data_IF_360836620810
#
_entry.id   IF_360836620810
#
_cell.length_a   1.000
_cell.length_b   1.000
_cell.length_c   1.000
_cell.angle_alpha   90.00
_cell.angle_beta   90.00
_cell.angle_gamma   90.00
#
_symmetry.space_group_name_H-M   'P 1'
#
loop_
_entity.id
_entity.type
_entity.pdbx_description
1 polymer ?
#
# COMPACT_ATOMS: atom_id res chain seq x y z
N UNK A 1 21.37 -3.23 -9.92
CA UNK A 1 21.24 -4.46 -9.51
C UNK A 1 21.10 -5.39 -10.58
N UNK A 2 22.26 -6.23 -11.35
CA UNK A 2 22.03 -6.89 -12.76
C UNK A 2 21.01 -8.13 -12.35
N UNK A 3 20.08 -8.24 -12.90
CA UNK A 3 19.19 -9.01 -13.55
C UNK A 3 20.25 -9.93 -14.00
N UNK A 4 20.50 -11.34 -13.46
CA UNK A 4 21.28 -12.29 -14.07
C UNK A 4 20.82 -12.99 -15.63
N UNK A 5 21.55 -12.87 -16.59
CA UNK A 5 21.30 -12.89 -17.85
C UNK A 5 21.03 -14.50 -18.16
N UNK A 6 21.69 -15.25 -16.94
CA UNK A 6 21.45 -16.68 -17.06
C UNK A 6 20.17 -17.16 -17.51
N UNK A 7 19.78 -18.04 -18.22
CA UNK A 7 18.14 -17.78 -18.22
C UNK A 7 17.10 -18.80 -17.67
N UNK A 8 18.18 -19.96 -17.06
CA UNK A 8 17.24 -20.42 -15.71
C UNK A 8 17.04 -19.55 -14.19
N UNK A 9 18.12 -18.65 -14.34
CA UNK A 9 18.17 -17.80 -13.18
C UNK A 9 16.74 -16.86 -13.05
N UNK A 10 16.02 -16.77 -14.30
CA UNK A 10 15.38 -15.70 -14.70
C UNK A 10 13.87 -16.61 -14.49
N UNK A 11 13.94 -17.89 -14.98
CA UNK A 11 12.58 -19.30 -14.75
C UNK A 11 12.36 -19.01 -13.75
N UNK A 12 13.68 -19.30 -12.50
CA UNK A 12 13.40 -19.58 -11.02
C UNK A 12 12.82 -17.91 -10.57
N UNK A 13 12.96 -16.98 -10.88
CA UNK A 13 12.79 -15.78 -10.28
C UNK A 13 11.35 -15.72 -10.35
N UNK A 14 11.03 -15.86 -11.73
CA UNK A 14 9.35 -16.15 -12.28
C UNK A 14 8.47 -16.47 -11.26
N UNK A 15 9.27 -18.05 -11.24
CA UNK A 15 8.31 -19.46 -10.26
C UNK A 15 8.12 -18.52 -8.92
N UNK A 16 9.58 -18.42 -8.40
CA UNK A 16 9.35 -17.73 -7.25
C UNK A 16 8.19 -16.70 -7.04
N UNK A 17 8.18 -15.81 -8.01
CA UNK A 17 7.52 -14.62 -7.90
C UNK A 17 5.89 -15.29 -7.86
N UNK A 18 5.56 -16.29 -8.32
CA UNK A 18 4.66 -16.84 -8.75
C UNK A 18 4.12 -17.37 -7.86
N UNK A 19 4.70 -18.21 -6.96
CA UNK A 19 4.83 -18.92 -5.77
C UNK A 19 4.24 -17.83 -4.35
N UNK A 20 5.02 -16.58 -4.40
CA UNK A 20 4.78 -15.89 -3.64
C UNK A 20 3.61 -15.02 -3.73
N UNK A 21 2.93 -14.82 -4.62
CA UNK A 21 2.33 -14.38 -4.96
C UNK A 21 0.62 -15.51 -4.64
N UNK A 22 0.91 -16.49 -4.34
CA UNK A 22 -0.50 -17.35 -4.54
C UNK A 22 -0.71 -17.50 -2.85
N UNK A 23 0.39 -17.31 -2.35
CA UNK A 23 0.43 -17.36 -0.81
C UNK A 23 -0.19 -16.42 -0.07
N UNK A 24 -0.66 -15.74 -0.99
CA UNK A 24 -1.44 -13.57 -0.56
C UNK A 24 -2.64 -13.85 -0.64
N UNK A 25 -3.54 -13.71 0.79
CA UNK A 25 -4.49 -14.15 0.79
C UNK A 25 -5.17 -12.86 1.41
N UNK A 26 -6.62 -12.56 1.02
CA UNK A 26 -6.95 -11.33 1.35
C UNK A 26 -8.05 -11.74 0.93
N UNK A 27 -9.33 -10.95 1.59
CA UNK A 27 -10.70 -11.17 0.94
C UNK A 27 -11.19 -9.84 1.58
N UNK A 28 -10.75 -8.80 2.16
CA UNK A 28 -11.19 -7.37 2.56
C UNK A 28 -11.29 -6.70 1.57
N UNK A 29 -12.43 -6.08 1.24
CA UNK A 29 -12.24 -4.81 0.33
C UNK A 29 -13.91 -3.87 0.69
N UNK A 30 -13.44 -2.48 0.25
CA UNK A 30 -14.67 -1.77 0.46
C UNK A 30 -15.53 -1.85 -0.35
N UNK A 31 -17.02 -1.61 0.14
CA UNK A 31 -17.89 -1.98 -0.60
C UNK A 31 -18.15 -0.80 -2.08
N UNK A 32 -18.24 -1.56 -3.12
CA UNK A 32 -17.87 -0.35 -4.51
C UNK A 32 -19.51 -0.07 -4.86
N UNK A 33 -19.11 1.03 -5.24
CA UNK A 33 -20.16 1.15 -6.94
C UNK A 33 -19.97 1.54 -8.06
N UNK A 34 -20.47 1.28 -8.86
CA UNK A 34 -20.43 1.21 -10.51
C UNK A 34 -20.25 2.99 -11.01
N UNK A 35 -19.63 3.31 -11.33
CA UNK A 35 -19.56 5.06 -11.38
C UNK A 35 -18.75 5.23 -12.59
N UNK A 36 -18.95 6.12 -13.77
CA UNK A 36 -18.31 6.52 -15.05
C UNK A 36 -17.48 7.33 -14.84
N UNK A 37 -17.19 8.44 -13.90
CA UNK A 37 -16.44 9.20 -13.56
C UNK A 37 -15.49 9.16 -12.61
N UNK A 38 -14.10 9.05 -12.21
CA UNK A 38 -13.77 9.26 -11.57
C UNK A 38 -13.12 10.66 -10.83
N UNK A 39 -13.06 10.50 -9.61
CA UNK A 39 -13.05 12.24 -8.59
C UNK A 39 -12.47 11.22 -7.54
N UNK A 40 -10.88 12.22 -7.98
CA UNK A 40 -10.00 11.82 -6.50
C UNK A 40 -10.12 12.83 -5.80
N UNK A 41 -10.21 12.75 -4.55
CA UNK A 41 -9.99 13.89 -3.60
C UNK A 41 -8.89 13.47 -2.54
N UNK A 42 -8.01 14.17 -1.54
CA UNK A 42 -7.49 13.30 -0.50
C UNK A 42 -7.53 14.44 0.70
N UNK A 43 -8.16 14.26 1.45
CA UNK A 43 -8.31 14.49 3.19
C UNK A 43 -6.63 14.31 3.35
N UNK A 44 -6.69 15.03 4.52
CA UNK A 44 -5.23 15.66 4.93
C UNK A 44 -5.01 16.08 6.11
N UNK A 45 -4.70 15.10 7.30
CA UNK A 45 -4.41 15.80 8.50
C UNK A 45 -2.70 16.01 9.06
N UNK A 46 -2.93 16.82 9.76
CA UNK A 46 -1.31 17.32 9.95
C UNK A 46 -1.39 17.49 11.94
N UNK A 47 -0.46 16.01 12.46
CA UNK A 47 -0.31 16.42 13.82
C UNK A 47 0.47 17.32 14.46
N UNK A 48 -0.06 18.13 15.59
CA UNK A 48 1.21 19.10 15.96
C UNK A 48 2.35 18.39 16.32
N UNK A 49 3.27 19.00 16.43
CA UNK A 49 5.21 18.97 16.87
C UNK A 49 4.87 17.89 17.72
N UNK A 50 4.57 18.66 19.08
CA UNK A 50 4.38 17.67 20.62
C UNK A 50 3.50 16.80 20.15
N UNK A 51 2.54 16.51 19.75
CA UNK A 51 1.84 15.48 19.22
C UNK A 51 2.69 14.57 18.76
N UNK A 52 2.87 14.87 17.52
CA UNK A 52 4.02 14.05 16.54
C UNK A 52 5.00 13.37 17.26
N UNK A 53 5.49 13.94 18.46
CA UNK A 53 6.79 14.07 19.14
C UNK A 53 6.43 12.49 19.96
N UNK A 54 5.17 13.05 20.81
CA UNK A 54 4.36 11.77 21.55
C UNK A 54 4.37 10.35 20.96
N UNK A 55 3.45 10.75 20.08
CA UNK A 55 3.32 9.32 19.09
C UNK A 55 4.36 8.63 18.63
N UNK A 56 5.63 9.27 18.29
CA UNK A 56 6.67 8.70 17.61
C UNK A 56 7.19 7.77 18.99
N UNK A 57 7.71 8.48 19.99
CA UNK A 57 7.97 8.19 21.28
C UNK A 57 7.22 6.90 22.11
N UNK A 58 5.64 6.55 21.85
CA UNK A 58 4.63 5.42 22.34
C UNK A 58 4.74 4.50 21.19
N UNK A 59 5.46 4.84 19.90
CA UNK A 59 5.99 3.66 18.51
C UNK A 59 7.03 2.99 19.11
N UNK A 60 7.98 4.22 19.99
CA UNK A 60 9.37 3.42 19.71
C UNK A 60 9.30 2.59 21.19
N UNK A 61 8.71 2.98 22.26
CA UNK A 61 8.64 2.18 23.12
C UNK A 61 7.88 0.94 23.23
N UNK A 62 6.98 0.43 22.06
CA UNK A 62 6.63 -0.59 21.51
C UNK A 62 7.01 -1.34 20.62
N UNK A 63 8.65 -0.98 20.30
CA UNK A 63 9.76 -1.19 19.11
C UNK A 63 9.24 -1.12 17.74
N UNK A 64 8.40 -0.56 17.38
CA UNK A 64 7.58 -0.53 16.08
C UNK A 64 7.64 1.15 15.31
N UNK A 65 7.56 0.82 14.18
CA UNK A 65 7.31 2.44 13.50
C UNK A 65 6.57 2.97 13.60
N UNK A 66 6.23 4.14 13.08
CA UNK A 66 5.22 5.04 12.79
C UNK A 66 4.48 4.36 11.71
N UNK A 67 4.94 3.58 10.41
CA UNK A 67 4.68 2.58 9.34
C UNK A 67 4.01 1.77 9.80
N UNK A 68 4.52 0.75 11.06
CA UNK A 68 3.64 -0.42 11.01
C UNK A 68 2.95 -0.11 11.80
N UNK A 69 2.62 1.17 12.67
CA UNK A 69 1.63 1.48 13.56
C UNK A 69 0.34 1.91 12.44
N UNK A 70 0.44 2.90 11.60
CA UNK A 70 -0.08 2.82 10.59
C UNK A 70 -1.00 2.05 9.67
N UNK A 71 -0.38 0.60 9.40
CA UNK A 71 -0.62 -0.82 9.35
C UNK A 71 -2.00 -1.04 10.42
N UNK A 72 -1.16 -0.96 11.63
CA UNK A 72 -2.40 -1.35 12.37
C UNK A 72 -3.43 -0.71 12.21
N UNK A 73 -3.45 0.49 12.40
CA UNK A 73 -4.46 1.48 12.55
C UNK A 73 -5.47 1.52 11.22
N UNK A 74 -5.05 1.08 9.67
CA UNK A 74 -6.26 0.80 8.45
C UNK A 74 -6.89 -0.29 9.33
N UNK A 75 -6.15 -1.73 9.69
CA UNK A 75 -6.80 -2.81 9.95
C UNK A 75 -7.63 -2.77 11.17
N UNK A 76 -7.04 -2.06 12.13
CA UNK A 76 -8.31 -2.02 13.77
C UNK A 76 -9.77 -1.16 13.21
N UNK A 77 -9.24 -0.30 12.38
CA UNK A 77 -10.60 0.96 12.22
C UNK A 77 -11.26 -0.01 10.87
N UNK A 78 -10.68 -0.90 9.82
CA UNK A 78 -11.86 -1.84 9.10
C UNK A 78 -12.26 -2.09 9.45
N UNK A 79 -11.70 -3.27 10.84
CA UNK A 79 -12.48 -4.21 11.60
C UNK A 79 -13.43 -3.80 12.12
N UNK A 80 -13.59 -2.68 12.56
CA UNK A 80 -14.42 -1.66 13.71
C UNK A 80 -15.60 -1.38 12.75
N UNK A 81 -15.60 -1.11 11.40
CA UNK A 81 -16.68 -0.47 10.76
C UNK A 81 -16.70 -1.46 9.51
N UNK A 82 -16.17 -2.24 9.63
CA UNK A 82 -16.57 -3.73 8.32
C UNK A 82 -17.73 -4.68 8.82
N UNK A 83 -18.46 -4.86 9.97
CA UNK A 83 -19.18 -5.60 10.42
C UNK A 83 -20.08 -6.00 9.36
N UNK A 84 -20.63 -5.31 8.26
CA UNK A 84 -21.61 -5.47 7.57
C UNK A 84 -21.44 -6.28 6.29
N UNK A 85 -20.14 -6.06 5.93
CA UNK A 85 -19.49 -6.68 4.44
C UNK A 85 -18.68 -7.47 4.23
N UNK A 86 -18.29 -8.30 5.36
CA UNK A 86 -16.94 -8.69 5.24
C UNK A 86 -16.69 -10.42 5.99
N UNK A 87 -16.32 -10.75 5.16
CA UNK A 87 -16.00 -12.13 5.68
C UNK A 87 -15.00 -12.30 6.75
N UNK A 88 -15.19 -12.40 7.86
CA UNK A 88 -14.26 -11.93 8.93
C UNK A 88 -13.11 -13.15 9.29
N UNK A 89 -13.12 -14.74 8.43
CA UNK A 89 -12.13 -15.54 8.63
C UNK A 89 -11.24 -14.77 7.44
N UNK A 90 -11.20 -14.26 6.43
CA UNK A 90 -10.76 -14.12 5.88
C UNK A 90 -9.69 -12.48 6.09
N UNK A 91 -7.91 -12.67 5.81
CA UNK A 91 -7.50 -11.51 6.47
C UNK A 91 -7.25 -10.68 5.41
N UNK A 92 -7.23 -8.97 6.28
CA UNK A 92 -6.84 -8.07 5.47
C UNK A 92 -5.54 -8.26 4.74
N UNK A 93 -5.63 -7.94 3.31
CA UNK A 93 -4.21 -8.22 2.39
C UNK A 93 -3.96 -6.31 2.17
N UNK A 94 -3.08 -5.95 3.34
CA UNK A 94 -2.40 -4.65 2.21
C UNK A 94 -1.19 -4.64 1.79
N UNK A 95 -1.07 -3.59 0.79
CA UNK A 95 0.24 -3.19 0.11
C UNK A 95 1.16 -1.97 0.55
N UNK A 96 2.31 -1.91 0.39
CA UNK A 96 3.29 -1.03 0.35
C UNK A 96 4.38 -0.72 -0.40
N UNK A 97 4.43 0.88 -0.74
CA UNK A 97 5.88 1.02 -1.93
C UNK A 97 6.92 0.48 -0.62
N UNK A 98 7.94 0.02 -1.47
CA UNK A 98 9.16 -0.23 -0.78
C UNK A 98 10.63 0.82 -1.77
N UNK A 99 11.04 1.48 -1.19
CA UNK A 99 12.29 2.12 -2.11
C UNK A 99 13.61 1.25 -2.02
N UNK A 100 13.82 1.55 -3.04
CA UNK A 100 14.91 0.23 -3.63
C UNK A 100 15.94 1.01 -4.12
N UNK A 101 16.15 2.41 -3.53
CA UNK A 101 17.75 2.88 -3.87
C UNK A 101 18.70 2.64 -2.74
N UNK A 102 18.71 2.03 -1.64
CA UNK A 102 19.32 1.40 -1.16
C UNK A 102 19.92 0.19 -1.39
N UNK A 103 19.16 -0.98 -2.51
CA UNK A 103 19.23 -2.20 -3.37
C UNK A 103 20.60 -1.61 -4.39
N UNK A 104 20.33 -0.71 -4.67
CA UNK A 104 21.50 -0.31 -5.94
C UNK A 104 22.67 -0.56 -6.04
N UNK A 105 23.83 -1.30 -6.90
CA UNK A 105 24.97 -1.89 -6.35
C UNK A 105 25.95 -0.75 -6.56
N UNK A 106 25.67 -0.39 -7.54
CA UNK A 106 26.36 0.81 -8.27
C UNK A 106 25.95 2.25 -7.89
N UNK A 107 26.30 2.75 -6.96
CA UNK A 107 26.68 4.41 -7.28
C UNK A 107 26.87 5.38 -8.47
N UNK A 108 26.01 5.66 -9.39
CA UNK A 108 26.65 6.32 -10.47
C UNK A 108 27.39 7.57 -10.04
N UNK A 109 28.41 7.27 -10.79
CA UNK A 109 30.05 8.44 -10.82
C UNK A 109 29.49 9.57 -11.38
N UNK A 110 28.19 10.10 -11.72
CA UNK A 110 28.19 11.43 -12.51
C UNK A 110 26.81 12.02 -11.66
N UNK A 111 27.23 13.21 -11.27
CA UNK A 111 26.11 14.15 -10.11
C UNK A 111 24.62 13.91 -10.68
N UNK A 112 24.38 13.41 -12.05
CA UNK A 112 23.13 13.58 -12.90
C UNK A 112 21.77 12.22 -11.95
N UNK A 113 22.35 11.67 -11.12
CA UNK A 113 21.91 10.90 -10.27
C UNK A 113 20.98 11.40 -9.05
N UNK A 114 22.47 12.17 -8.58
CA UNK A 114 21.65 13.24 -7.64
C UNK A 114 20.34 13.83 -7.42
N UNK A 115 20.24 14.42 -9.20
CA UNK A 115 19.25 15.23 -9.35
C UNK A 115 18.11 14.28 -10.50
N UNK A 116 18.47 13.28 -10.14
CA UNK A 116 17.22 12.17 -10.95
C UNK A 116 16.28 11.99 -10.75
N UNK A 117 14.82 12.54 -12.22
CA UNK A 117 13.68 12.23 -11.28
C UNK A 117 13.14 11.14 -11.95
N UNK A 118 13.44 9.73 -10.80
CA UNK A 118 12.71 8.94 -11.24
C UNK A 118 12.18 7.81 -10.25
N UNK A 119 11.41 7.21 -10.34
CA UNK A 119 10.79 5.92 -9.18
C UNK A 119 11.42 4.93 -9.36
N UNK A 120 12.65 4.79 -8.09
CA UNK A 120 12.63 3.64 -7.89
C UNK A 120 12.18 2.91 -6.32
N UNK A 121 11.05 2.48 -6.84
CA UNK A 121 9.93 1.48 -5.89
C UNK A 121 9.50 0.69 -6.06
N UNK A 122 9.97 -0.75 -5.33
CA UNK A 122 9.33 -2.11 -5.28
C UNK A 122 7.81 -2.20 -4.85
N UNK A 123 7.94 -3.20 -4.39
CA UNK A 123 5.87 -3.39 -3.38
C UNK A 123 6.30 -4.63 -2.65
N UNK A 124 5.40 -4.71 -1.22
CA UNK A 124 5.41 -5.40 -0.38
C UNK A 124 3.90 -5.42 0.05
N UNK A 125 3.58 -6.73 0.90
CA UNK A 125 2.68 -6.73 0.97
C UNK A 125 2.12 -7.15 2.62
N UNK A 126 1.58 -6.88 3.24
CA UNK A 126 1.18 -7.27 4.60
C UNK A 126 -0.17 -7.82 4.95
N UNK A 127 -0.41 -9.22 5.09
CA UNK A 127 -1.64 -9.44 5.49
C UNK A 127 -2.09 -9.88 6.98
N UNK A 128 -2.96 -8.89 7.51
CA UNK A 128 -3.06 -9.08 9.11
C UNK A 128 -4.53 -9.50 9.28
N UNK A 129 -4.77 -10.35 10.17
CA UNK A 129 -6.01 -11.17 10.62
C UNK A 129 -7.02 -9.86 10.43
N UNK A 130 -8.57 -9.77 10.16
CA UNK A 130 -9.43 -9.27 10.42
C UNK A 130 -10.19 -9.19 11.83
N UNK A 131 -10.28 -10.54 12.54
CA UNK A 131 -10.99 -10.77 13.84
C UNK A 131 -10.57 -9.03 14.83
N UNK A 132 -11.11 -8.65 15.58
CA UNK A 132 -11.35 -7.92 16.72
C UNK A 132 -11.62 -8.28 17.82
N UNK A 133 -11.03 -9.18 19.38
CA UNK A 133 -11.86 -9.28 20.51
C UNK A 133 -12.68 -8.01 20.49
N UNK A 134 -13.99 -8.51 21.16
CA UNK A 134 -14.87 -7.38 22.25
C UNK A 134 -15.18 -6.61 22.80
N UNK A 135 -13.49 -7.27 23.74
CA UNK A 135 -13.32 -6.73 25.02
C UNK A 135 -12.39 -5.20 24.94
N UNK A 136 -13.13 -4.16 25.03
CA UNK A 136 -12.17 -2.96 25.48
C UNK A 136 -10.69 -3.02 25.66
N UNK A 137 -10.17 -4.02 26.82
CA UNK A 137 -8.76 -4.28 27.39
C UNK A 137 -8.67 -4.87 26.27
N UNK A 138 -8.90 -5.53 25.31
CA UNK A 138 -7.79 -6.52 24.72
C UNK A 138 -7.19 -5.96 23.12
N UNK A 139 -8.64 -5.06 22.94
CA UNK A 139 -8.42 -3.91 21.92
C UNK A 139 -6.30 -3.46 22.01
N UNK A 140 -5.74 -2.57 22.61
CA UNK A 140 -5.17 -2.08 23.03
C UNK A 140 -3.61 -2.83 22.58
N UNK A 141 -3.35 -4.04 23.84
CA UNK A 141 -2.34 -5.52 23.01
C UNK A 141 -2.74 -5.81 21.51
N UNK A 142 -3.89 -5.93 21.39
CA UNK A 142 -4.47 -6.18 19.82
C UNK A 142 -3.81 -5.52 18.56
N UNK A 143 -3.63 -4.09 18.93
CA UNK A 143 -3.28 -3.51 18.02
C UNK A 143 -1.79 -3.39 18.11
N UNK A 144 -1.32 -3.04 19.07
CA UNK A 144 0.27 -3.68 19.12
C UNK A 144 0.92 -4.91 18.45
N UNK A 145 0.11 -6.24 18.57
CA UNK A 145 0.49 -7.28 18.08
C UNK A 145 0.38 -6.88 16.60
N UNK A 146 -0.33 -6.55 15.76
CA UNK A 146 -0.48 -6.16 14.87
C UNK A 146 0.17 -5.09 14.15
N UNK A 147 0.84 -4.30 14.84
CA UNK A 147 2.18 -3.06 14.32
C UNK A 147 2.98 -4.25 14.61
N UNK A 148 3.35 -4.56 15.35
CA UNK A 148 4.55 -5.91 15.06
C UNK A 148 4.55 -6.85 14.07
N UNK A 149 3.60 -7.12 14.23
CA UNK A 149 3.10 -8.15 12.60
C UNK A 149 3.47 -7.55 11.60
N UNK A 150 3.09 -6.57 11.14
CA UNK A 150 3.56 -5.24 10.25
C UNK A 150 4.84 -5.64 9.78
N UNK A 151 5.27 -4.59 11.40
CA UNK A 151 6.92 -4.99 11.08
C UNK A 151 7.97 -6.02 10.94
N UNK A 152 7.35 -6.88 11.31
CA UNK A 152 8.00 -8.35 10.99
C UNK A 152 7.78 -8.54 9.37
N UNK A 153 6.74 -8.47 9.02
CA UNK A 153 6.57 -8.83 7.36
C UNK A 153 7.25 -7.83 6.42
N UNK A 154 7.20 -6.28 6.63
CA UNK A 154 8.05 -5.19 5.52
C UNK A 154 9.41 -5.65 5.88
N UNK A 155 9.83 -6.00 7.44
CA UNK A 155 11.48 -6.40 7.56
C UNK A 155 11.24 -7.46 6.48
N UNK A 156 11.29 -8.54 6.97
CA UNK A 156 11.02 -9.72 6.24
C UNK A 156 11.08 -9.26 4.93
N UNK A 157 10.54 -8.73 4.11
CA UNK A 157 10.26 -7.87 2.61
C UNK A 157 11.22 -7.77 1.57
N UNK A 158 12.19 -6.49 3.30
CA UNK A 158 13.15 -5.54 2.93
C UNK A 158 14.37 -6.47 2.52
N UNK A 159 13.99 -7.10 3.58
CA UNK A 159 15.52 -7.86 3.86
C UNK A 159 15.63 -8.86 3.13
N UNK A 160 14.74 -9.51 2.11
CA UNK A 160 14.65 -10.88 1.37
C UNK A 160 15.97 -10.59 -0.02
N UNK A 161 16.75 -11.51 0.21
CA UNK A 161 17.51 -11.79 -0.74
C UNK A 161 17.15 -11.50 -2.32
N UNK A 162 16.23 -11.93 -2.55
CA UNK A 162 14.99 -11.96 -3.47
C UNK A 162 14.53 -11.12 -4.38
N UNK A 163 14.35 -9.54 -3.41
CA UNK A 163 13.79 -8.44 -3.54
C UNK A 163 13.99 -8.00 -5.06
N UNK A 164 15.09 -8.08 -5.44
CA UNK A 164 15.69 -7.56 -6.44
C UNK A 164 14.83 -8.34 -7.57
N UNK A 165 14.82 -9.55 -7.78
CA UNK A 165 13.70 -10.41 -8.71
C UNK A 165 12.74 -10.29 -8.43
N UNK A 166 11.82 -10.42 -7.47
CA UNK A 166 10.25 -9.79 -7.33
C UNK A 166 9.58 -8.55 -7.52
N UNK A 167 10.91 -7.53 -7.03
CA UNK A 167 10.49 -6.06 -7.40
C UNK A 167 10.72 -6.15 -9.77
N UNK A 168 11.36 -6.68 -9.81
CA UNK A 168 11.62 -6.95 -11.13
C UNK A 168 10.30 -7.57 -11.74
N UNK A 169 9.78 -8.46 -11.82
CA UNK A 169 8.89 -9.05 -11.95
C UNK A 169 7.25 -8.81 -11.58
N UNK A 170 7.14 -7.59 -10.38
CA UNK A 170 6.13 -6.84 -10.24
C UNK A 170 6.26 -5.68 -11.15
N UNK A 171 7.52 -5.25 -11.38
CA UNK A 171 7.04 -3.60 -12.40
C UNK A 171 7.23 -4.44 -13.67
N UNK A 172 7.24 -5.65 -14.05
CA UNK A 172 6.92 -5.97 -15.60
C UNK A 172 5.26 -6.14 -15.62
N UNK A 173 4.41 -6.78 -14.45
CA UNK A 173 3.80 -7.21 -14.19
C UNK A 173 2.54 -5.66 -14.52
N UNK A 174 3.17 -4.57 -13.55
CA UNK A 174 2.52 -3.41 -13.30
C UNK A 174 2.53 -2.52 -14.30
N UNK A 175 3.44 -2.45 -14.97
CA UNK A 175 3.88 -1.77 -16.44
C UNK A 175 3.06 -2.34 -17.73
N UNK A 176 2.60 -3.93 -17.46
CA UNK A 176 1.51 -4.26 -18.55
C UNK A 176 0.29 -4.02 -18.14
N UNK A 177 -0.38 -3.80 -16.99
CA UNK A 177 -1.53 -3.20 -16.20
C UNK A 177 -1.82 -1.82 -16.77
N UNK A 178 -0.43 -0.70 -16.31
CA UNK A 178 -0.43 0.10 -16.46
C UNK A 178 -1.03 1.07 -18.07
N UNK A 179 -0.07 0.15 -18.94
CA UNK A 179 -0.48 0.15 -20.21
C UNK A 179 -1.73 -0.52 -20.82
N UNK A 180 -2.30 -1.51 -20.37
CA UNK A 180 -3.98 -1.91 -20.52
C UNK A 180 -4.84 -0.30 -19.99
N UNK A 181 -4.58 0.13 -18.96
CA UNK A 181 -5.12 1.21 -18.54
C UNK A 181 -5.22 2.15 -19.01
N UNK A 182 -3.95 2.87 -18.93
CA UNK A 182 -3.58 4.05 -20.58
C UNK A 182 -4.53 3.77 -21.75
N UNK A 183 -4.44 2.94 -22.28
CA UNK A 183 -4.97 2.60 -23.58
C UNK A 183 -6.95 2.37 -23.23
N UNK A 184 -7.04 2.12 -22.12
CA UNK A 184 -8.53 1.81 -21.70
C UNK A 184 -9.36 3.55 -21.30
N UNK A 185 -8.33 3.93 -20.83
CA UNK A 185 -8.39 5.67 -20.74
C UNK A 185 -8.60 6.19 -21.63
N UNK A 186 -7.80 6.04 -22.92
CA UNK A 186 -7.86 6.94 -24.57
C UNK A 186 -9.05 6.11 -24.56
N UNK A 187 -9.51 5.29 -25.07
CA UNK A 187 -10.56 4.66 -25.72
C UNK A 187 -11.89 5.20 -25.16
N UNK A 188 -12.11 5.32 -23.43
CA UNK A 188 -13.30 5.75 -23.40
C UNK A 188 -13.07 6.96 -23.10
N UNK A 189 -12.22 8.36 -23.58
CA UNK A 189 -11.92 9.60 -23.57
C UNK A 189 -12.75 9.74 -25.29
N UNK A 190 -12.45 8.90 -26.59
CA UNK A 190 -13.00 8.88 -27.51
C UNK A 190 -13.76 7.99 -27.78
N UNK A 191 -14.16 7.98 -27.01
CA UNK A 191 -15.50 7.10 -27.07
C UNK A 191 -15.74 5.82 -27.67
N UNK A 192 -14.71 5.44 -27.73
CA UNK A 192 -14.72 4.11 -28.58
C UNK A 192 -14.00 2.55 -27.86
N UNK A 193 -14.18 2.89 -26.60
CA UNK A 193 -13.79 1.87 -25.41
C UNK A 193 -15.43 0.90 -25.19
N UNK A 194 -15.11 -0.80 -25.44
CA UNK A 194 -16.31 -1.49 -25.36
C UNK A 194 -16.04 -2.28 -24.11
N UNK A 195 -16.73 -2.45 -23.50
CA UNK A 195 -16.45 -3.59 -22.19
C UNK A 195 -16.04 -4.82 -22.65
N UNK A 196 -15.00 -5.24 -22.29
CA UNK A 196 -14.33 -6.60 -22.23
C UNK A 196 -15.88 -7.28 -21.89
N UNK A 197 -16.14 -8.38 -23.00
CA UNK A 197 -17.00 -9.11 -23.16
C UNK A 197 -16.26 -10.33 -22.24
N UNK A 198 -17.32 -10.85 -21.19
CA UNK A 198 -16.65 -12.09 -20.15
C UNK A 198 -16.19 -12.93 -21.11
N UNK A 199 -14.62 -13.23 -21.48
CA UNK A 199 -14.43 -14.07 -22.52
C UNK A 199 -15.14 -15.35 -21.76
N UNK A 200 -15.96 -15.91 -23.10
CA UNK A 200 -16.55 -17.51 -22.68
C UNK A 200 -14.94 -17.90 -22.98
N UNK A 201 -14.79 -18.20 -21.24
CA UNK A 201 -13.76 -18.98 -21.01
C UNK A 201 -14.47 -20.77 -21.14
N UNK A 202 -14.25 -20.86 -22.23
CA UNK A 202 -13.59 -22.35 -22.62
C UNK A 202 -12.38 -22.38 -21.81
N UNK A 203 -12.47 -23.50 -20.79
CA UNK A 203 -10.88 -23.84 -20.08
C UNK A 203 -10.50 -24.26 -21.26
N UNK A 204 -9.91 -24.10 -21.55
CA UNK A 204 -8.02 -24.66 -22.04
C UNK A 204 -7.69 -25.69 -20.90
N UNK A 205 -8.58 -26.47 -21.04
CA UNK A 205 -8.01 -27.37 -19.59
C UNK A 205 -6.70 -28.55 -20.34
N UNK A 206 -5.39 -27.13 -19.89
CA UNK A 206 -4.33 -28.24 -19.32
C UNK A 206 -4.78 -28.79 -18.34
N UNK A 207 -4.25 -30.47 -18.42
CA UNK A 207 -5.02 -31.45 -17.97
C UNK A 207 -4.05 -30.83 -16.71
N UNK A 208 -4.35 -30.14 -15.58
CA UNK A 208 -3.70 -29.98 -14.27
C UNK A 208 -4.23 -31.83 -13.70
N UNK A 209 -2.83 -31.98 -13.41
CA UNK A 209 -3.15 -33.69 -12.44
C UNK A 209 -3.35 -33.90 -11.11
N UNK A 210 -3.78 -32.38 -10.82
CA UNK A 210 -3.88 -32.10 -9.73
C UNK A 210 -5.72 -31.31 -9.95
N UNK A 211 -6.49 -31.65 -9.00
CA UNK A 211 -7.65 -30.85 -8.32
C UNK A 211 -7.40 -29.33 -8.88
N UNK A 212 -8.11 -28.68 -9.32
CA UNK A 212 -8.06 -27.23 -9.51
C UNK A 212 -8.30 -26.72 -7.87
N UNK A 213 -7.63 -27.13 -6.96
CA UNK A 213 -8.07 -25.91 -5.70
C UNK A 213 -8.66 -24.59 -5.85
N UNK A 214 -9.60 -24.31 -5.38
CA UNK A 214 -10.74 -22.83 -5.77
C UNK A 214 -9.51 -21.93 -5.25
N UNK A 215 -9.26 -21.05 -5.70
CA UNK A 215 -8.05 -19.97 -5.52
C UNK A 215 -8.57 -19.14 -4.29
N UNK A 216 -7.92 -18.84 -3.45
CA UNK A 216 -8.19 -18.16 -1.93
C UNK A 216 -7.98 -16.90 -3.14
N UNK A 217 -9.15 -15.82 -2.37
CA UNK A 217 -9.19 -14.51 -2.64
C UNK A 217 -7.90 -13.82 -2.43
N UNK A 218 -7.65 -13.02 -3.35
CA UNK A 218 -6.08 -12.07 -2.55
C UNK A 218 -6.26 -10.39 -3.58
N UNK A 219 -7.20 -9.86 -2.82
CA UNK A 219 -7.59 -8.41 -2.80
C UNK A 219 -6.96 -7.45 -2.01
N UNK A 220 -5.86 -6.65 -2.28
CA UNK A 220 -6.00 -5.44 -0.81
C UNK A 220 -7.17 -4.47 -0.80
N UNK A 221 -7.17 -4.62 0.44
CA UNK A 221 -7.74 -3.89 0.89
C UNK A 221 -7.60 -2.20 0.43
N UNK A 222 -6.01 -1.70 0.82
CA UNK A 222 -5.78 -0.30 0.84
C UNK A 222 -4.37 -0.77 0.65
N UNK A 223 -3.94 0.34 -0.19
CA UNK A 223 -2.20 0.79 -0.50
C UNK A 223 -1.88 1.65 0.89
N UNK A 224 -0.40 1.41 1.21
CA UNK A 224 0.00 2.70 1.61
C UNK A 224 1.35 3.02 1.01
N UNK A 225 1.35 4.08 1.48
CA UNK A 225 2.54 4.84 0.36
C UNK A 225 3.48 5.87 1.68
N UNK A 226 4.47 5.01 2.39
CA UNK A 226 5.01 5.64 3.76
C UNK A 226 6.40 6.25 3.10
N UNK A 227 6.35 7.93 3.36
CA UNK A 227 7.70 8.49 2.67
C UNK A 227 8.41 8.40 4.08
N UNK A 228 8.34 8.24 5.36
CA UNK A 228 8.80 8.45 6.41
C UNK A 228 9.16 10.02 6.41
N UNK A 229 10.49 9.93 7.23
CA UNK A 229 11.20 11.42 7.75
C UNK A 229 12.13 12.66 6.81
N UNK A 230 10.81 13.10 6.00
CA UNK A 230 11.28 13.84 4.96
C UNK A 230 12.30 15.41 5.37
N UNK A 231 12.06 15.41 6.51
CA UNK A 231 12.84 16.33 7.33
C UNK A 231 14.42 16.40 6.90
N UNK A 232 14.71 14.90 7.13
CA UNK A 232 15.78 14.58 7.34
C UNK A 232 16.23 14.63 5.77
N UNK A 233 15.30 14.40 4.44
CA UNK A 233 15.55 14.27 3.24
C UNK A 233 15.78 16.05 2.61
N UNK A 234 15.10 16.69 3.00
CA UNK A 234 14.88 18.39 2.94
C UNK A 234 16.13 19.00 3.57
N UNK A 235 16.90 19.49 3.10
CA UNK A 235 18.27 20.46 3.66
C UNK A 235 17.58 22.10 3.91
N UNK A 236 16.30 22.42 4.52
CA UNK A 236 15.63 23.74 4.86
C UNK A 236 16.63 24.79 5.20
N UNK A 237 17.97 24.06 5.91
CA UNK A 237 18.36 25.28 5.58
C UNK A 237 20.13 25.91 4.44
N UNK A 238 19.75 25.07 3.48
CA UNK A 238 20.36 24.85 2.40
C UNK A 238 19.59 25.96 1.63
N UNK A 239 18.41 26.81 1.84
CA UNK A 239 17.49 27.33 1.20
C UNK A 239 16.94 28.36 2.12
N UNK A 240 17.64 29.40 2.30
CA UNK A 240 17.32 30.65 3.46
C UNK A 240 16.46 31.68 2.75
N UNK A 241 16.70 31.76 1.67
CA UNK A 241 15.43 32.53 0.55
C UNK A 241 13.86 32.04 0.78
N UNK A 242 14.09 30.42 1.07
CA UNK A 242 12.74 29.80 0.35
C UNK A 242 12.62 28.64 1.76
N UNK A 243 11.02 28.78 2.29
CA UNK A 243 10.53 28.35 3.35
C UNK A 243 9.21 27.41 2.69
N UNK A 244 9.77 25.92 2.89
CA UNK A 244 8.97 25.23 2.60
C UNK A 244 8.11 24.61 3.86
N UNK A 245 6.79 25.20 3.83
CA UNK A 245 5.75 25.10 4.78
C UNK A 245 5.10 24.30 5.42
N UNK A 246 4.27 23.32 4.18
CA UNK A 246 3.37 22.44 3.54
C UNK A 246 4.22 21.69 2.86
N UNK A 247 3.60 20.14 2.51
CA UNK A 247 3.97 19.49 1.45
C UNK A 247 3.05 18.82 1.79
N UNK A 248 2.59 18.27 0.05
CA UNK A 248 1.00 17.44 0.00
C UNK A 248 1.11 16.48 -0.88
N UNK A 249 0.85 15.07 -0.21
CA UNK A 249 0.89 14.18 -1.37
C UNK A 249 -0.52 13.45 -1.38
N UNK A 250 0.22 13.14 -2.99
CA UNK A 250 -1.53 12.57 -3.65
C UNK A 250 -1.00 11.44 -4.95
N UNK A 251 -1.94 10.75 -5.37
CA UNK A 251 -1.72 10.25 -6.48
C UNK A 251 -3.13 10.56 -7.31
N UNK A 252 -3.25 10.60 -8.43
CA UNK A 252 -4.85 10.38 -9.20
C UNK A 252 -5.06 8.52 -9.24
N UNK A 253 -6.10 8.75 -8.80
CA UNK A 253 -6.89 7.43 -8.52
C UNK A 253 -7.65 6.97 -9.31
N UNK A 254 -7.39 5.02 -9.52
CA UNK A 254 -8.39 4.68 -10.66
C UNK A 254 -9.51 4.42 -9.82
N UNK A 255 -10.40 3.81 -10.89
CA UNK A 255 -12.07 3.50 -10.10
C UNK A 255 -12.15 2.66 -8.91
N UNK A 256 -12.52 3.05 -7.80
CA UNK A 256 -12.63 2.59 -6.59
C UNK A 256 -11.24 2.20 -5.94
N UNK A 257 -10.03 2.99 -6.27
CA UNK A 257 -8.88 2.52 -5.72
C UNK A 257 -8.59 3.51 -4.57
N UNK A 258 -7.84 3.12 -3.39
CA UNK A 258 -7.49 3.75 -2.24
C UNK A 258 -6.01 3.64 -2.17
N UNK A 259 -5.89 5.05 -1.65
CA UNK A 259 -4.27 4.83 -1.25
C UNK A 259 -4.02 5.94 0.56
N UNK A 260 -3.61 5.55 1.19
CA UNK A 260 -2.74 6.17 2.63
C UNK A 260 -1.63 6.48 2.28
N UNK A 261 -1.24 8.23 2.57
CA UNK A 261 -0.17 8.41 3.04
C UNK A 261 0.30 8.41 4.21
N UNK A 262 1.85 8.48 4.44
CA UNK A 262 2.31 8.90 5.94
C UNK A 262 3.29 9.57 5.88
N UNK A 263 3.75 10.57 6.69
CA UNK A 263 5.30 10.89 6.53
C UNK A 263 5.43 11.97 7.83
N UNK A 264 6.80 12.58 8.34
CA UNK A 264 6.92 13.59 8.79
C UNK A 264 7.43 14.58 8.21
N UNK A 265 7.09 16.14 8.31
CA UNK A 265 7.77 16.93 7.91
C UNK A 265 7.26 18.08 8.29
N UNK A 266 8.06 18.93 8.49
CA UNK A 266 8.48 20.15 9.45
C UNK A 266 7.99 20.30 10.91
N UNK A 267 9.09 18.82 11.66
CA UNK A 267 8.36 18.72 12.68
C UNK A 267 7.05 17.73 13.21
N UNK A 268 6.06 17.40 11.72
CA UNK A 268 4.82 17.47 11.95
C UNK A 268 4.13 16.07 11.43
N UNK A 269 3.43 15.29 11.85
CA UNK A 269 2.96 13.87 11.26
C UNK A 269 1.67 14.20 10.50
N UNK A 270 2.17 13.78 9.18
CA UNK A 270 0.97 14.07 7.66
C UNK A 270 0.36 12.65 7.82
N UNK A 271 -0.97 12.74 7.54
CA UNK A 271 -1.52 11.37 6.97
C UNK A 271 -2.48 11.86 5.98
N UNK A 272 -2.84 11.63 4.73
CA UNK A 272 -3.49 11.61 4.13
C UNK A 272 -4.24 10.61 3.11
N UNK A 273 -5.60 10.68 2.64
CA UNK A 273 -5.92 9.77 2.51
C UNK A 273 -6.43 9.84 1.30
N UNK A 274 -6.04 9.12 -0.35
CA UNK A 274 -6.38 9.36 -1.49
C UNK A 274 -7.25 8.52 -1.81
N UNK A 275 -8.42 8.82 -2.62
CA UNK A 275 -9.48 7.81 -2.97
C UNK A 275 -10.24 8.25 -4.07
N UNK A 276 -10.86 7.62 -5.05
CA UNK A 276 -11.71 7.60 -5.76
C UNK A 276 -13.25 8.12 -5.22
N UNK A 277 -13.48 9.07 -5.30
CA UNK A 277 -14.83 9.53 -4.32
C UNK A 277 -16.12 8.83 -5.13
N UNK A 278 -15.92 8.33 -6.14
CA UNK A 278 -17.20 8.28 -7.07
C UNK A 278 -17.34 6.30 -7.23
N UNK A 279 -16.35 5.89 -6.72
CA UNK A 279 -15.83 4.37 -7.24
C UNK A 279 -16.31 3.36 -5.86
N UNK A 280 -16.45 4.04 -4.73
CA UNK A 280 -16.88 3.17 -3.60
C UNK A 280 -18.65 3.71 -3.11
N UNK A 281 -19.10 3.17 -2.22
CA UNK A 281 -20.69 3.22 -1.53
C UNK A 281 -20.54 4.11 -0.88
N UNK A 282 -21.75 4.98 -0.33
CA UNK A 282 -21.54 6.48 -0.03
C UNK A 282 -21.49 6.26 1.47
N UNK A 283 -20.51 7.00 2.20
CA UNK A 283 -20.12 6.86 3.62
C UNK A 283 -18.99 6.36 3.65
N UNK A 284 -18.64 4.93 2.91
CA UNK A 284 -18.02 4.19 3.56
C UNK A 284 -16.53 4.42 4.07
N UNK A 285 -16.07 5.51 2.27
CA UNK A 285 -14.79 5.82 3.21
C UNK A 285 -14.70 6.98 4.23
N UNK A 286 -15.58 7.87 4.53
CA UNK A 286 -15.77 8.54 5.14
C UNK A 286 -15.65 8.18 7.03
N UNK A 287 -16.57 7.24 6.84
CA UNK A 287 -16.60 6.19 7.99
C UNK A 287 -15.45 5.35 8.29
N UNK A 288 -14.15 5.61 7.24
CA UNK A 288 -13.13 4.64 7.77
C UNK A 288 -11.92 5.62 7.88
N UNK A 289 -12.22 6.76 7.25
CA UNK A 289 -11.06 7.44 7.44
C UNK A 289 -11.58 8.10 8.97
N UNK A 290 -12.75 8.67 9.17
CA UNK A 290 -12.96 8.97 10.87
C UNK A 290 -12.37 8.48 11.84
N UNK A 291 -12.66 6.85 11.66
CA UNK A 291 -12.71 5.88 12.70
C UNK A 291 -10.87 5.62 12.52
N UNK A 292 -10.28 5.65 11.42
CA UNK A 292 -8.85 5.74 11.47
C UNK A 292 -8.22 6.85 12.20
N UNK A 293 -8.76 7.81 11.98
CA UNK A 293 -8.44 9.00 13.02
C UNK A 293 -8.59 8.75 14.64
N UNK A 294 -9.86 7.94 14.80
CA UNK A 294 -9.98 8.12 16.20
C UNK A 294 -9.41 6.41 16.35
N UNK A 295 -8.58 5.83 15.91
CA UNK A 295 -7.67 4.84 16.34
C UNK A 295 -6.50 5.30 16.27
N UNK A 296 -6.10 6.83 15.56
CA UNK A 296 -4.49 7.86 16.22
C UNK A 296 -4.90 8.11 17.46
N UNK A 297 -5.61 8.55 17.74
CA UNK A 297 -5.94 9.03 19.04
C UNK A 297 -6.18 8.23 19.64
N UNK A 298 -6.95 7.06 19.96
CA UNK A 298 -6.84 5.94 21.07
C UNK A 298 -5.53 5.37 21.34
N UNK A 299 -4.96 4.91 20.44
CA UNK A 299 -3.79 4.16 20.31
C UNK A 299 -2.51 4.66 20.41
N UNK A 300 -2.46 6.30 19.62
CA UNK A 300 -0.93 6.44 19.49
C UNK A 300 -0.74 8.30 20.23
N UNK A 301 -2.25 8.67 20.60
CA UNK A 301 -1.96 10.13 21.61
C UNK A 301 -1.81 9.72 22.80
#
# INVERSE_FOLDING_TARGET
MPLSSARFRRVAAKVDFQLAQQKLVGGQTFPRRKHSERRTIVPTVAFPEDRTKAILKKCRAHGVSISAALFAICNVAWARIGEECCDRALPMLMYSALNLRPYFTRKPTSDLWASYWYLAIGYFNVALPSFLPGDTHTQEPTFWLRARQAKEQSTRAAKSPLVASRTHEMSRKRGEQARAWGREDDEREKGTWVPPQPASIAPKVEQSLFPARAKAPSSALIGLSLLGNLDGIYKHAAFPNAELHTLTTGSRQRHGAMLLFGYTFKGKLWISLGYDENGFAEGVVDRFWKEALDCVDQFLG
#
